data_IF_502016062376
#
_entry.id   IF_502016062376
#
_cell.length_a   1.000
_cell.length_b   1.000
_cell.length_c   1.000
_cell.angle_alpha   90.00
_cell.angle_beta   90.00
_cell.angle_gamma   90.00
#
_symmetry.space_group_name_H-M   'P 1'
#
loop_
_entity.id
_entity.type
_entity.pdbx_description
1 polymer ?
#
# COMPACT_ATOMS: atom_id res chain seq x y z
N UNK A 1 -27.26 6.76 10.68
CA UNK A 1 -27.33 5.91 9.64
C UNK A 1 -27.39 6.24 7.96
N UNK A 2 -27.03 6.20 7.26
CA UNK A 2 -26.70 7.36 5.62
C UNK A 2 -25.94 5.72 5.08
N UNK A 3 -26.63 5.24 4.11
CA UNK A 3 -26.16 4.13 3.76
C UNK A 3 -26.36 5.05 2.47
N UNK A 4 -25.03 5.63 2.03
CA UNK A 4 -25.02 6.17 0.50
C UNK A 4 -25.17 4.94 -0.62
N UNK A 5 -25.61 4.62 -1.18
CA UNK A 5 -26.19 4.19 -2.27
C UNK A 5 -24.42 3.82 -3.10
N UNK A 6 -23.65 3.10 -2.89
CA UNK A 6 -22.98 2.65 -3.65
C UNK A 6 -22.94 1.80 -5.04
N UNK A 7 -22.59 2.63 -6.39
CA UNK A 7 -23.10 1.90 -7.38
C UNK A 7 -22.25 1.39 -7.08
N UNK A 8 -22.50 -0.14 -7.48
CA UNK A 8 -21.32 -1.74 -7.14
C UNK A 8 -20.73 -1.13 -8.64
N UNK A 9 -19.67 -1.43 -8.17
CA UNK A 9 -18.09 -1.48 -9.37
C UNK A 9 -17.85 -2.91 -9.50
N UNK A 10 -18.20 -3.68 -10.60
CA UNK A 10 -18.24 -4.88 -11.07
C UNK A 10 -17.11 -5.09 -12.39
N UNK A 11 -16.06 -5.53 -12.12
CA UNK A 11 -14.99 -6.03 -12.84
C UNK A 11 -15.01 -7.16 -13.64
N UNK A 12 -15.32 -6.53 -14.92
CA UNK A 12 -15.53 -7.39 -16.43
C UNK A 12 -14.82 -7.66 -16.98
N UNK A 13 -13.51 -7.34 -17.28
CA UNK A 13 -12.48 -7.42 -17.54
C UNK A 13 -11.08 -7.36 -16.87
N UNK A 14 -9.98 -8.28 -16.50
CA UNK A 14 -8.82 -7.80 -16.15
C UNK A 14 -7.76 -8.65 -17.06
N UNK A 15 -6.87 -7.99 -17.90
CA UNK A 15 -5.65 -8.50 -18.69
C UNK A 15 -4.43 -7.40 -18.14
N UNK A 16 -3.45 -7.71 -17.94
CA UNK A 16 -2.22 -7.29 -17.06
C UNK A 16 -1.41 -7.13 -18.85
N UNK A 17 -1.92 -7.56 -20.17
CA UNK A 17 -1.57 -7.48 -21.12
C UNK A 17 0.44 -8.67 -21.09
N UNK A 18 1.08 -8.10 -22.85
CA UNK A 18 2.05 -9.09 -22.56
C UNK A 18 3.46 -8.46 -22.28
N UNK A 19 3.78 -7.58 -21.81
CA UNK A 19 4.78 -7.07 -21.43
C UNK A 19 5.77 -8.03 -19.94
N UNK A 20 6.81 -7.48 -20.03
CA UNK A 20 7.60 -8.41 -18.89
C UNK A 20 7.61 -7.43 -17.97
N UNK A 21 7.62 -7.17 -16.45
CA UNK A 21 7.93 -6.19 -15.65
C UNK A 21 9.87 -6.39 -15.31
N UNK A 22 10.13 -5.08 -15.37
CA UNK A 22 11.47 -5.27 -14.78
C UNK A 22 11.78 -5.22 -13.55
N UNK A 23 12.70 -5.94 -13.11
CA UNK A 23 12.73 -6.19 -11.62
C UNK A 23 14.56 -5.66 -11.61
N UNK A 24 14.83 -5.19 -10.13
CA UNK A 24 15.91 -4.97 -9.53
C UNK A 24 15.86 -3.28 -9.61
N UNK A 25 17.23 -2.78 -8.24
CA UNK A 25 17.81 -3.96 -7.86
C UNK A 25 17.53 -4.87 -6.71
N UNK A 26 17.59 -5.58 -6.24
CA UNK A 26 17.12 -7.03 -5.66
C UNK A 26 18.43 -7.04 -4.20
N UNK A 27 18.09 -6.87 -2.91
CA UNK A 27 18.70 -6.99 -1.96
C UNK A 27 17.54 -8.05 -0.90
N UNK A 28 18.77 -8.80 -0.45
CA UNK A 28 18.47 -10.22 0.74
C UNK A 28 18.78 -9.63 1.63
N UNK A 29 18.42 -9.90 2.50
CA UNK A 29 18.63 -10.20 4.38
C UNK A 29 18.30 -11.05 5.06
N UNK A 30 18.70 -11.85 5.79
CA UNK A 30 18.46 -13.48 7.07
C UNK A 30 17.62 -12.26 8.34
N UNK A 31 16.52 -13.13 8.10
CA UNK A 31 15.55 -12.91 9.45
C UNK A 31 16.22 -13.93 10.58
N UNK A 32 16.39 -13.60 11.96
CA UNK A 32 16.49 -14.28 12.90
C UNK A 32 15.47 -14.21 13.97
N UNK A 33 14.09 -14.97 14.29
CA UNK A 33 12.82 -15.39 14.61
C UNK A 33 13.10 -16.04 16.60
N UNK A 34 14.47 -16.19 16.12
CA UNK A 34 14.58 -17.27 17.52
C UNK A 34 14.25 -18.39 17.35
N UNK A 35 12.82 -19.11 16.82
CA UNK A 35 12.70 -20.35 16.53
C UNK A 35 12.91 -20.90 14.75
N UNK A 36 12.89 -20.01 14.13
CA UNK A 36 13.19 -20.42 12.87
C UNK A 36 14.22 -18.93 12.28
N UNK A 37 14.98 -19.59 11.26
CA UNK A 37 15.47 -18.48 10.46
C UNK A 37 14.22 -17.72 9.09
N UNK A 38 14.02 -16.61 8.40
CA UNK A 38 13.45 -16.42 7.23
C UNK A 38 14.55 -15.77 6.44
N UNK A 39 14.52 -15.62 4.90
CA UNK A 39 15.21 -14.47 3.92
C UNK A 39 13.88 -14.10 3.63
N UNK A 40 14.20 -12.19 3.76
CA UNK A 40 13.75 -11.18 2.92
C UNK A 40 14.66 -10.89 1.97
N UNK A 41 13.43 -10.78 0.77
CA UNK A 41 13.93 -10.06 -0.48
C UNK A 41 13.38 -9.11 -0.87
N UNK A 42 13.77 -8.09 -1.29
CA UNK A 42 13.37 -6.86 -1.29
C UNK A 42 13.35 -6.54 -2.75
N UNK A 43 12.66 -6.82 -3.55
CA UNK A 43 12.76 -6.36 -4.75
C UNK A 43 12.21 -4.92 -5.97
N UNK A 44 12.86 -4.23 -6.31
CA UNK A 44 12.50 -2.92 -6.82
C UNK A 44 11.42 -3.75 -8.29
N UNK A 45 10.14 -3.13 -8.83
CA UNK A 45 9.67 -3.55 -9.59
C UNK A 45 8.82 -2.46 -10.74
N UNK A 46 9.54 -2.63 -11.65
CA UNK A 46 8.96 -1.15 -12.83
C UNK A 46 8.47 -1.90 -13.84
N UNK A 47 6.70 -1.93 -13.83
CA UNK A 47 5.84 -2.63 -14.60
C UNK A 47 5.21 -1.68 -15.45
N UNK A 48 5.18 -1.64 -17.06
CA UNK A 48 4.44 -0.67 -17.72
C UNK A 48 3.70 -1.50 -19.07
N UNK A 49 2.70 -1.82 -18.48
CA UNK A 49 1.59 -2.76 -18.93
C UNK A 49 0.60 -2.43 -20.09
N UNK A 50 0.64 -2.95 -21.24
CA UNK A 50 -0.83 -2.77 -21.80
C UNK A 50 -1.63 -3.32 -21.58
N UNK A 51 -1.92 -2.95 -20.20
CA UNK A 51 -3.82 -3.68 -19.46
C UNK A 51 -4.61 -3.56 -20.68
N UNK A 52 -5.93 -4.68 -19.87
CA UNK A 52 -7.11 -3.96 -20.53
C UNK A 52 -7.99 -4.94 -19.26
N UNK A 53 -8.62 -3.60 -18.69
CA UNK A 53 -9.29 -3.69 -17.29
C UNK A 53 -10.73 -3.06 -18.00
N UNK A 54 -11.47 -3.65 -17.54
CA UNK A 54 -13.35 -3.58 -17.66
C UNK A 54 -13.70 -3.18 -16.88
N UNK A 55 -14.37 -2.22 -16.28
CA UNK A 55 -15.50 -2.07 -15.14
C UNK A 55 -16.68 -1.74 -15.36
N UNK A 56 -17.50 -1.50 -14.84
CA UNK A 56 -18.96 -1.27 -14.92
C UNK A 56 -19.30 -0.54 -13.26
N UNK A 57 -19.76 0.88 -13.53
CA UNK A 57 -20.02 1.72 -12.68
C UNK A 57 -21.53 1.99 -12.81
N UNK A 58 -22.78 1.59 -12.22
CA UNK A 58 -24.13 1.32 -12.30
C UNK A 58 -24.05 0.56 -13.97
N UNK A 59 -24.96 1.87 -15.30
CA UNK A 59 -24.97 1.50 -16.04
C UNK A 59 -24.05 2.39 -16.80
N UNK A 60 -22.97 2.80 -16.34
CA UNK A 60 -21.53 3.61 -17.31
C UNK A 60 -20.45 2.10 -17.51
N UNK A 61 -19.68 2.10 -18.64
CA UNK A 61 -18.66 1.25 -18.48
C UNK A 61 -17.26 1.92 -18.77
N UNK A 62 -16.01 1.33 -17.90
CA UNK A 62 -15.15 2.33 -18.25
C UNK A 62 -14.02 1.21 -18.39
N UNK A 63 -13.39 1.64 -19.04
CA UNK A 63 -11.88 0.57 -19.09
C UNK A 63 -10.64 1.63 -19.44
N UNK A 64 -9.54 0.56 -18.90
CA UNK A 64 -7.88 0.89 -18.82
C UNK A 64 -7.40 -0.04 -19.58
N UNK A 65 -6.53 1.18 -20.40
CA UNK A 65 -5.77 0.47 -21.51
C UNK A 65 -4.30 0.40 -21.43
N UNK A 66 -3.81 0.98 -20.21
CA UNK A 66 -2.66 1.09 -19.72
C UNK A 66 -2.39 1.37 -18.58
N UNK A 67 -1.71 0.52 -17.79
CA UNK A 67 -1.19 0.79 -16.08
C UNK A 67 -0.01 0.36 -15.94
N UNK A 68 0.67 1.49 -15.52
CA UNK A 68 2.22 2.04 -15.12
C UNK A 68 2.24 1.16 -13.25
N UNK A 69 2.87 0.90 -12.68
CA UNK A 69 2.97 0.60 -11.42
C UNK A 69 4.63 0.38 -11.33
N UNK A 70 5.34 1.18 -10.08
CA UNK A 70 6.70 1.71 -9.72
C UNK A 70 6.38 1.21 -7.96
N UNK A 71 7.49 0.12 -7.63
CA UNK A 71 7.36 -0.25 -6.16
C UNK A 71 8.36 -0.46 -5.74
N UNK A 72 9.00 -0.99 -4.80
CA UNK A 72 9.12 -2.25 -4.11
C UNK A 72 8.26 -2.89 -2.92
N UNK A 73 8.76 -4.45 -4.09
CA UNK A 73 7.81 -5.71 -3.46
C UNK A 73 8.84 -6.32 -2.34
N UNK A 74 8.62 -6.34 -1.20
CA UNK A 74 9.04 -7.60 -0.03
C UNK A 74 8.59 -8.41 -0.21
N UNK A 75 9.37 -9.49 -0.20
CA UNK A 75 8.88 -11.04 -0.04
C UNK A 75 9.72 -11.34 1.29
N UNK A 76 9.15 -12.09 1.86
CA UNK A 76 9.65 -13.94 2.58
C UNK A 76 9.79 -14.36 2.62
N UNK A 77 10.57 -15.23 2.65
CA UNK A 77 10.31 -16.80 2.48
C UNK A 77 10.51 -17.38 3.86
N UNK A 78 9.62 -17.68 4.42
CA UNK A 78 9.19 -17.85 5.97
C UNK A 78 8.13 -18.97 6.16
N UNK A 79 8.71 -20.07 6.79
CA UNK A 79 10.04 -20.25 7.36
C UNK A 79 10.79 -21.09 6.83
N UNK A 80 12.11 -20.70 7.06
CA UNK A 80 12.88 -21.39 6.01
C UNK A 80 13.24 -22.83 6.86
N UNK A 81 13.26 -23.94 6.28
CA UNK A 81 13.31 -25.65 6.88
C UNK A 81 14.14 -26.56 6.29
N UNK A 82 14.49 -27.52 6.44
CA UNK A 82 15.38 -28.85 6.58
C UNK A 82 15.06 -29.46 5.47
N UNK A 83 14.09 -29.22 4.47
CA UNK A 83 13.46 -30.34 4.16
C UNK A 83 12.80 -29.61 2.44
N UNK A 84 12.80 -30.60 1.11
CA UNK A 84 12.24 -29.86 0.02
C UNK A 84 10.63 -29.54 0.48
N UNK A 85 10.63 -28.09 -0.02
CA UNK A 85 10.86 -27.03 -0.48
C UNK A 85 11.21 -26.43 0.57
N UNK A 86 12.51 -25.75 0.57
CA UNK A 86 13.53 -25.26 1.87
C UNK A 86 12.26 -23.84 1.87
N UNK A 87 11.54 -23.72 2.00
CA UNK A 87 10.55 -22.32 2.18
C UNK A 87 9.32 -23.52 2.86
N UNK A 88 8.43 -22.98 4.30
CA UNK A 88 7.15 -23.06 4.27
C UNK A 88 6.56 -22.84 3.89
N UNK A 89 6.73 -21.25 2.94
CA UNK A 89 5.90 -20.51 2.45
C UNK A 89 6.22 -18.69 2.21
N UNK A 90 6.19 -17.85 1.20
CA UNK A 90 6.37 -16.89 0.79
C UNK A 90 4.69 -15.79 1.36
N UNK A 91 5.61 -14.65 2.02
CA UNK A 91 4.97 -13.61 2.54
C UNK A 91 5.12 -12.54 1.56
N UNK A 92 4.45 -11.87 0.92
CA UNK A 92 4.33 -11.18 -0.20
C UNK A 92 3.46 -9.52 0.23
N UNK A 93 4.42 -8.47 0.87
CA UNK A 93 4.41 -7.23 0.85
C UNK A 93 4.97 -6.04 -0.26
N UNK A 94 4.42 -4.47 0.39
CA UNK A 94 5.00 -3.43 0.64
C UNK A 94 5.02 -3.05 1.43
N UNK A 95 5.64 -2.17 1.28
CA UNK A 95 6.34 -1.06 2.21
C UNK A 95 5.76 -0.34 2.34
N UNK A 96 5.74 0.53 1.23
CA UNK A 96 4.76 1.86 1.01
C UNK A 96 3.85 1.61 -0.48
N UNK A 97 3.23 2.69 -0.57
CA UNK A 97 2.04 2.99 -1.65
C UNK A 97 3.02 3.00 -3.01
N UNK A 98 2.54 1.85 -3.62
CA UNK A 98 3.37 2.22 -5.11
C UNK A 98 2.88 2.92 -6.08
N UNK A 99 4.13 3.61 -6.75
CA UNK A 99 3.39 4.51 -8.03
C UNK A 99 2.84 4.13 -8.73
N UNK A 100 1.53 4.38 -9.15
CA UNK A 100 0.61 3.44 -9.36
C UNK A 100 -0.16 4.55 -10.71
N UNK A 101 -0.18 4.97 -12.00
CA UNK A 101 -0.81 5.89 -13.01
C UNK A 101 -1.67 4.82 -13.91
N UNK A 102 -2.52 5.12 -14.32
CA UNK A 102 -3.27 4.60 -15.73
C UNK A 102 -3.83 5.35 -17.01
N UNK A 103 -4.22 5.12 -17.96
CA UNK A 103 -4.70 6.06 -18.87
C UNK A 103 -5.59 5.15 -19.20
N UNK A 104 -6.80 5.76 -19.61
CA UNK A 104 -8.52 5.38 -19.66
C UNK A 104 -8.47 5.16 -21.38
N UNK A 105 -9.45 3.66 -21.46
CA UNK A 105 -9.85 3.73 -22.35
C UNK A 105 -11.01 4.59 -23.35
N UNK A 106 -11.28 5.25 -24.58
CA UNK A 106 -12.36 5.66 -24.72
C UNK A 106 -13.13 7.12 -23.95
N UNK A 107 -11.87 8.08 -24.14
CA UNK A 107 -12.29 9.43 -23.21
C UNK A 107 -13.62 10.18 -23.44
N UNK A 108 -14.72 9.63 -24.16
CA UNK A 108 -16.19 9.99 -24.21
C UNK A 108 -16.74 9.70 -22.99
N UNK A 109 -16.90 8.14 -22.58
CA UNK A 109 -17.12 7.69 -21.61
C UNK A 109 -16.67 7.92 -20.05
N UNK A 110 -15.40 8.62 -20.01
CA UNK A 110 -15.12 9.66 -18.87
C UNK A 110 -15.56 10.47 -19.10
N UNK A 111 -15.97 11.54 -19.75
CA UNK A 111 -16.30 12.56 -19.81
C UNK A 111 -17.42 12.41 -19.04
N UNK A 112 -18.55 11.81 -19.24
CA UNK A 112 -19.77 11.73 -18.21
C UNK A 112 -19.39 11.03 -17.29
N UNK A 113 -18.01 11.10 -16.61
CA UNK A 113 -18.18 10.70 -15.04
C UNK A 113 -16.98 11.33 -14.30
N UNK A 114 -17.35 12.47 -13.88
CA UNK A 114 -16.73 13.22 -13.44
C UNK A 114 -16.31 13.17 -11.84
N UNK A 115 -14.83 12.65 -11.81
CA UNK A 115 -13.87 12.40 -10.36
C UNK A 115 -13.99 10.83 -10.47
N UNK A 116 -14.09 10.14 -11.78
CA UNK A 116 -13.65 8.95 -11.94
C UNK A 116 -12.39 8.31 -11.45
N UNK A 117 -11.88 8.94 -12.12
CA UNK A 117 -9.95 8.98 -12.06
C UNK A 117 -9.82 8.81 -10.24
N UNK A 118 -10.07 9.92 -9.41
CA UNK A 118 -10.10 9.73 -7.97
C UNK A 118 -10.29 8.90 -7.32
N UNK A 119 -11.97 8.15 -7.61
CA UNK A 119 -12.87 7.33 -7.32
C UNK A 119 -11.80 5.83 -7.70
N UNK A 120 -11.52 5.49 -8.95
CA UNK A 120 -10.72 4.53 -8.89
C UNK A 120 -9.06 4.20 -8.17
N UNK A 121 -8.65 5.66 -8.24
CA UNK A 121 -7.15 5.74 -7.34
C UNK A 121 -7.48 5.42 -5.93
N UNK A 122 -8.46 5.86 -5.42
CA UNK A 122 -8.83 5.74 -3.95
C UNK A 122 -9.11 4.64 -3.71
N UNK A 123 -9.60 3.31 -4.92
CA UNK A 123 -10.33 2.28 -3.91
C UNK A 123 -8.87 1.52 -4.42
N UNK A 124 -7.92 1.45 -5.31
CA UNK A 124 -7.04 0.78 -5.58
C UNK A 124 -5.94 0.77 -4.44
N UNK A 125 -5.72 2.11 -4.26
CA UNK A 125 -4.93 2.80 -2.65
C UNK A 125 -5.47 1.55 -1.83
N UNK A 126 -6.69 2.35 -1.69
CA UNK A 126 -7.21 1.70 -0.51
C UNK A 126 -7.07 -0.31 -0.72
N UNK A 127 -7.81 -0.93 -1.38
CA UNK A 127 -7.67 -1.98 -1.56
C UNK A 127 -5.75 -2.22 -1.04
N UNK A 128 -5.01 -1.82 -2.02
CA UNK A 128 -3.09 -2.02 -1.84
C UNK A 128 -2.61 -1.96 -0.08
N UNK A 129 -3.35 -1.00 0.55
CA UNK A 129 -3.19 -0.53 2.04
C UNK A 129 -3.90 -1.53 2.84
N UNK A 130 -4.80 -2.18 2.45
CA UNK A 130 -5.57 -2.92 3.17
C UNK A 130 -5.37 -4.65 3.11
N UNK A 131 -4.48 -4.98 1.84
CA UNK A 131 -4.03 -6.13 1.53
C UNK A 131 -2.56 -6.53 1.55
N UNK A 132 -2.02 -5.41 1.21
CA UNK A 132 -0.11 -5.54 1.00
C UNK A 132 0.79 -4.41 1.23
N UNK A 133 -0.26 -3.63 2.07
CA UNK A 133 0.74 -2.78 2.92
C UNK A 133 1.06 -2.98 4.53
N UNK A 134 2.65 -3.15 4.57
CA UNK A 134 3.12 -3.43 5.99
C UNK A 134 1.96 -3.13 7.06
N UNK A 135 1.68 -4.42 8.39
CA UNK A 135 2.14 -5.53 8.12
C UNK A 135 1.04 -6.53 7.75
N UNK A 136 -0.22 -6.06 6.79
CA UNK A 136 -0.70 -7.12 6.22
C UNK A 136 0.12 -7.59 4.83
N UNK A 137 -0.13 -8.59 4.97
CA UNK A 137 0.56 -9.51 3.92
C UNK A 137 -0.55 -10.76 3.13
N UNK A 138 0.01 -11.44 1.79
CA UNK A 138 -0.16 -12.08 1.22
C UNK A 138 0.49 -13.45 1.54
N UNK A 139 0.00 -14.14 1.96
CA UNK A 139 1.31 -15.58 2.27
C UNK A 139 0.44 -16.68 0.98
N UNK A 140 1.71 -17.26 0.90
CA UNK A 140 1.35 -18.61 -0.38
C UNK A 140 2.01 -19.71 0.72
N UNK A 141 1.19 -20.58 0.91
CA UNK A 141 2.08 -21.71 1.55
C UNK A 141 2.70 -22.52 0.64
N UNK A 142 4.37 -22.81 0.62
CA UNK A 142 4.66 -23.98 -0.68
C UNK A 142 4.60 -25.34 0.13
N UNK A 143 3.83 -25.79 0.84
CA UNK A 143 4.00 -26.80 1.92
C UNK A 143 2.28 -27.24 1.49
N UNK A 144 1.43 -28.14 1.15
CA UNK A 144 0.35 -28.92 1.94
C UNK A 144 0.36 -29.39 3.11
N UNK A 145 0.65 -29.64 3.77
CA UNK A 145 0.89 -30.02 5.48
C UNK A 145 0.68 -28.86 6.26
N UNK A 146 -0.13 -28.58 6.65
CA UNK A 146 -0.55 -27.74 7.83
C UNK A 146 0.79 -27.34 8.51
N UNK A 147 1.53 -26.18 8.08
CA UNK A 147 2.02 -25.48 8.72
C UNK A 147 0.96 -24.46 9.01
N UNK A 148 0.31 -24.90 9.77
CA UNK A 148 -1.10 -23.70 10.70
C UNK A 148 -0.32 -22.28 10.67
N UNK A 149 -0.36 -21.25 10.06
CA UNK A 149 -0.18 -20.01 9.87
C UNK A 149 0.17 -20.06 11.43
N UNK A 150 1.37 -19.56 12.27
CA UNK A 150 1.74 -19.25 13.50
C UNK A 150 0.71 -17.77 13.70
N UNK A 151 0.78 -17.55 14.83
CA UNK A 151 -0.16 -16.48 14.70
C UNK A 151 0.78 -15.39 14.59
N UNK A 152 1.68 -15.39 15.04
CA UNK A 152 2.66 -14.54 14.19
C UNK A 152 2.57 -14.70 12.84
N UNK A 153 2.52 -15.73 12.19
CA UNK A 153 2.24 -15.19 10.99
C UNK A 153 1.25 -14.02 10.21
N UNK A 154 -0.02 -14.42 10.52
CA UNK A 154 -0.99 -13.60 10.75
C UNK A 154 -0.79 -12.07 11.47
N UNK A 155 0.39 -12.10 12.46
CA UNK A 155 0.95 -10.76 13.07
C UNK A 155 1.85 -11.08 13.40
N UNK A 156 2.97 -10.04 12.22
CA UNK A 156 4.45 -10.25 12.26
C UNK A 156 4.19 -9.45 13.66
N UNK A 157 5.94 -9.98 13.80
CA UNK A 157 6.05 -9.04 15.07
C UNK A 157 7.06 -8.24 14.76
N UNK A 158 6.42 -6.66 15.24
CA UNK A 158 7.22 -5.46 14.93
C UNK A 158 8.42 -5.87 15.44
N UNK A 159 9.63 -5.02 14.43
CA UNK A 159 11.21 -4.77 14.92
C UNK A 159 11.42 -3.98 15.93
N UNK A 160 10.48 -2.70 15.66
CA UNK A 160 10.72 -1.51 16.13
C UNK A 160 9.20 -1.01 16.84
N UNK A 161 9.14 0.15 17.83
CA UNK A 161 8.90 1.08 17.62
C UNK A 161 8.99 2.62 17.66
N UNK A 162 8.46 3.20 16.78
CA UNK A 162 8.69 4.70 16.16
C UNK A 162 7.54 5.57 16.74
N UNK A 163 7.59 6.95 17.60
CA UNK A 163 6.67 7.21 17.76
C UNK A 163 7.28 8.79 17.09
N UNK A 164 6.30 9.58 16.25
CA UNK A 164 6.26 10.61 15.95
C UNK A 164 5.40 11.64 16.32
N UNK A 165 5.96 12.81 15.96
CA UNK A 165 5.53 14.41 16.77
C UNK A 165 5.51 15.16 15.93
N UNK A 166 3.88 15.54 15.84
CA UNK A 166 3.71 17.01 14.80
C UNK A 166 3.94 18.03 15.88
N UNK A 167 5.18 18.71 15.73
CA UNK A 167 5.12 20.32 16.35
C UNK A 167 4.13 21.32 15.81
N UNK A 168 4.68 21.36 14.58
CA UNK A 168 4.53 22.80 13.69
C UNK A 168 4.63 22.89 12.48
N UNK A 169 3.83 23.27 11.36
CA UNK A 169 3.73 23.76 10.24
C UNK A 169 3.88 25.04 9.56
N UNK A 170 4.92 25.94 8.79
CA UNK A 170 4.94 26.77 8.39
C UNK A 170 4.87 26.70 6.85
N UNK A 171 4.78 28.05 6.09
CA UNK A 171 4.72 28.56 4.78
C UNK A 171 3.84 27.54 4.00
N UNK A 172 2.96 27.44 4.47
CA UNK A 172 1.23 26.89 3.88
C UNK A 172 0.62 27.69 3.23
N UNK A 173 0.10 27.61 1.82
CA UNK A 173 -1.01 28.72 1.13
C UNK A 173 -2.07 28.45 2.47
N UNK A 174 -2.58 29.83 2.47
CA UNK A 174 -3.50 30.41 4.02
C UNK A 174 -5.23 29.93 3.44
N UNK A 175 -5.16 29.04 2.06
CA UNK A 175 -6.34 28.33 1.48
C UNK A 175 -7.03 27.44 2.60
N UNK A 176 -6.95 26.87 3.00
CA UNK A 176 -7.56 26.03 4.01
C UNK A 176 -6.72 25.63 5.35
N UNK A 177 -7.42 25.23 5.91
CA UNK A 177 -7.19 24.76 7.58
C UNK A 177 -5.79 23.97 7.03
N UNK A 178 -4.20 24.05 8.20
CA UNK A 178 -3.26 22.81 7.80
C UNK A 178 -3.70 21.74 8.36
N UNK A 179 -3.28 20.81 8.09
CA UNK A 179 -3.39 19.56 8.46
C UNK A 179 -2.19 18.38 8.04
N UNK A 180 -1.83 17.91 8.66
CA UNK A 180 -0.43 16.85 8.46
C UNK A 180 -1.07 15.49 8.47
N UNK A 181 -0.54 14.54 7.30
CA UNK A 181 -1.00 13.26 7.19
C UNK A 181 0.18 12.52 7.44
N UNK A 182 0.47 11.65 8.80
CA UNK A 182 1.41 10.34 8.93
C UNK A 182 0.87 9.38 8.18
N UNK A 183 2.29 8.66 7.56
CA UNK A 183 1.83 7.19 7.29
C UNK A 183 3.34 6.55 7.31
N UNK A 184 2.77 5.34 8.10
CA UNK A 184 4.19 3.98 7.64
C UNK A 184 3.32 2.92 7.63
N UNK A 185 3.51 2.17 6.13
CA UNK A 185 2.36 0.95 5.69
C UNK A 185 1.02 1.44 5.67
N UNK A 186 0.36 -0.03 6.65
CA UNK A 186 -0.87 0.10 5.98
C UNK A 186 -1.25 1.51 7.13
N UNK A 187 -1.08 1.84 8.54
CA UNK A 187 -0.96 2.99 9.09
C UNK A 187 -1.04 4.75 8.64
N UNK A 188 -2.10 5.15 8.45
CA UNK A 188 -2.62 6.24 8.32
C UNK A 188 -2.87 7.03 9.33
N UNK A 189 -2.43 8.24 9.90
CA UNK A 189 -3.04 8.97 10.89
C UNK A 189 -3.09 10.54 10.25
N UNK A 190 -4.24 11.59 11.09
CA UNK A 190 -3.95 12.51 10.29
C UNK A 190 -4.14 13.57 11.93
N UNK A 191 -3.13 14.63 11.58
CA UNK A 191 -3.30 15.80 13.23
C UNK A 191 -4.99 16.27 13.23
N UNK A 192 -5.05 16.75 14.22
CA UNK A 192 -6.60 17.60 14.31
C UNK A 192 -5.97 19.46 13.51
N UNK A 193 -7.10 19.05 12.48
CA UNK A 193 -7.10 20.38 11.34
C UNK A 193 -6.30 21.32 12.68
N UNK A 194 -5.59 21.96 12.33
CA UNK A 194 -4.80 23.73 12.89
C UNK A 194 -5.81 24.82 12.23
N UNK A 195 -5.73 25.79 12.76
CA UNK A 195 -6.08 27.44 12.60
C UNK A 195 -4.46 28.03 12.39
N UNK A 196 -4.56 28.53 11.05
CA UNK A 196 -3.55 29.84 11.07
C UNK A 196 -3.06 30.44 11.75
N UNK A 197 -2.43 31.05 12.16
CA UNK A 197 -2.43 32.53 13.17
C UNK A 197 -1.47 33.43 11.78
N UNK A 198 -1.94 34.97 12.14
CA UNK A 198 -1.59 35.79 11.26
C UNK A 198 -0.70 35.63 10.46
N UNK A 199 0.98 34.90 11.30
CA UNK A 199 2.27 34.71 11.04
C UNK A 199 2.34 33.40 9.75
N UNK A 200 0.82 32.78 9.51
CA UNK A 200 1.00 31.44 7.98
C UNK A 200 1.81 29.99 8.88
N UNK A 201 1.74 29.97 10.16
CA UNK A 201 2.22 28.88 10.82
C UNK A 201 1.21 28.54 11.66
N UNK A 202 1.38 27.39 12.07
CA UNK A 202 -0.03 26.52 13.25
C UNK A 202 1.30 25.66 13.68
N UNK A 203 1.04 25.98 15.38
CA UNK A 203 1.13 25.23 16.35
C UNK A 203 0.75 24.29 17.07
N UNK A 204 0.90 23.20 17.29
CA UNK A 204 0.05 21.91 17.96
C UNK A 204 -0.07 22.16 19.39
N UNK A 205 -0.64 22.24 20.12
CA UNK A 205 0.07 22.31 21.56
C UNK A 205 -1.68 21.65 22.20
N UNK A 206 -0.95 20.40 23.12
CA UNK A 206 -0.08 19.55 22.85
C UNK A 206 0.64 19.04 21.28
N UNK A 207 1.29 18.59 21.04
CA UNK A 207 1.98 18.24 20.14
C UNK A 207 1.40 17.15 19.30
N UNK A 208 0.59 16.77 18.51
CA UNK A 208 0.25 15.67 18.03
C UNK A 208 1.04 14.58 18.01
N UNK A 209 0.92 13.65 18.63
CA UNK A 209 1.99 12.44 18.51
C UNK A 209 1.12 10.96 18.23
N UNK A 210 1.72 10.36 17.51
CA UNK A 210 1.32 8.52 17.18
C UNK A 210 2.42 7.42 17.14
N UNK A 211 2.14 6.36 17.29
CA UNK A 211 3.16 5.43 17.81
C UNK A 211 2.51 4.47 16.39
N UNK A 212 4.01 4.20 15.88
CA UNK A 212 4.10 3.03 14.54
C UNK A 212 4.70 1.83 14.72
N UNK A 213 4.43 0.86 14.53
CA UNK A 213 5.27 -0.56 14.71
C UNK A 213 5.94 -0.50 13.20
N UNK A 214 7.69 -0.62 13.42
CA UNK A 214 8.02 -0.45 12.17
C UNK A 214 8.32 -2.52 11.96
N UNK A 215 8.11 -2.33 10.55
CA UNK A 215 8.40 -4.32 9.97
C UNK A 215 9.62 -4.59 9.95
N UNK A 216 10.16 -3.81 9.15
CA UNK A 216 11.54 -3.73 7.72
C UNK A 216 12.11 -2.20 7.99
N UNK A 217 13.71 -2.70 8.09
CA UNK A 217 14.94 -1.33 8.56
C UNK A 217 14.43 -0.14 7.09
N UNK A 218 13.93 -0.29 6.43
CA UNK A 218 13.74 0.84 5.12
C UNK A 218 12.53 1.11 4.98
N UNK A 219 11.24 0.42 6.01
CA UNK A 219 10.09 1.26 5.88
C UNK A 219 9.50 2.51 6.13
N UNK A 220 9.24 3.34 5.02
CA UNK A 220 9.56 4.87 4.65
C UNK A 220 8.08 5.35 5.55
N UNK A 221 8.49 6.08 6.34
CA UNK A 221 7.59 7.19 6.73
C UNK A 221 7.43 8.34 5.99
N UNK A 222 5.79 8.49 5.02
CA UNK A 222 5.39 9.35 4.84
C UNK A 222 4.49 10.66 5.52
N UNK A 223 4.65 11.85 5.46
CA UNK A 223 4.47 12.83 5.76
C UNK A 223 3.68 14.11 4.78
#
# INVERSE_FOLDING_TARGET
>A
MRESLGRAIELKEFKLGGNTPTLGPIRTSRRDHGTHESLDVNVHLEYDCDARVAFSVGLLSVGIERVYFKGDLCLSLDPLVDEIPLVGGVQVTLASLPDITWSFSGLANLADVPGISSVVQAAVERAIRETLLLPNCVYIPLRREEVHPHIEWAYPKPSALLQLSVHQVRGLPRVRSPLVELSLGSKLVSTTKGKFKEEGHHLWQPPFSSDFFVYTHNQPVVV
#
